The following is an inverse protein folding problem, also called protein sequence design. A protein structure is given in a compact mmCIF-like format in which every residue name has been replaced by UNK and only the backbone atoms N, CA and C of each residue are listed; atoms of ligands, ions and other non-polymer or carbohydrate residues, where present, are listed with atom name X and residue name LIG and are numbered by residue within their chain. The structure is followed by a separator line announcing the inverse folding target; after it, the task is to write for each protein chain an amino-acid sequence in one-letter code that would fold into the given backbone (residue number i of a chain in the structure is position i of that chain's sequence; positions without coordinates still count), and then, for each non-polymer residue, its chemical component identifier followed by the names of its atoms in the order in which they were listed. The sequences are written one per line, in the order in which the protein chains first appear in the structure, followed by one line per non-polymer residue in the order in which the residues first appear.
data_IF_847037828826
#
_entry.id   IF_847037828826
#
_cell.length_a   1.000
_cell.length_b   1.000
_cell.length_c   1.000
_cell.angle_alpha   90.00
_cell.angle_beta   90.00
_cell.angle_gamma   90.00
#
_symmetry.space_group_name_H-M   'P 1'
#
loop_
_entity.id
_entity.type
_entity.pdbx_description
1 polymer ?
#
# COMPACT_ATOMS: atom_id res chain seq x y z
N UNK A 1 -47.54 -7.78 30.39
CA UNK A 1 -47.34 -7.80 29.06
C UNK A 1 -46.29 -6.43 27.99
N UNK A 2 -45.88 -5.80 28.72
CA UNK A 2 -44.94 -4.79 28.61
C UNK A 2 -43.29 -5.31 29.29
N UNK A 3 -43.04 -6.07 29.99
CA UNK A 3 -41.76 -6.84 30.34
C UNK A 3 -41.60 -7.15 29.35
N UNK A 4 -42.50 -8.49 28.16
CA UNK A 4 -41.54 -8.88 27.45
C UNK A 4 -41.37 -8.73 25.74
N UNK A 5 -42.24 -6.80 25.66
CA UNK A 5 -41.55 -6.19 24.73
C UNK A 5 -39.99 -5.42 24.90
N UNK A 6 -39.56 -5.08 26.62
CA UNK A 6 -38.02 -4.87 26.32
C UNK A 6 -36.95 -5.77 26.08
N UNK A 7 -37.46 -7.27 26.37
CA UNK A 7 -36.41 -8.25 26.09
C UNK A 7 -36.53 -8.84 24.37
N UNK A 8 -37.37 -8.30 23.72
CA UNK A 8 -37.33 -8.87 22.23
C UNK A 8 -36.33 -7.29 21.57
N UNK A 9 -36.68 -5.91 22.47
CA UNK A 9 -35.80 -4.81 22.12
C UNK A 9 -34.52 -4.62 22.56
N UNK A 10 -34.02 -5.99 23.59
CA UNK A 10 -32.45 -6.06 23.82
C UNK A 10 -31.65 -7.08 23.00
N UNK A 11 -32.12 -7.93 22.33
CA UNK A 11 -31.47 -9.24 21.90
C UNK A 11 -31.27 -8.69 20.33
N UNK A 12 -32.10 -7.67 19.98
CA UNK A 12 -31.94 -7.49 18.41
C UNK A 12 -30.42 -6.43 18.05
N UNK A 13 -29.88 -6.04 19.13
CA UNK A 13 -28.54 -5.18 18.70
C UNK A 13 -27.21 -6.14 18.18
N UNK A 14 -26.86 -7.97 18.59
CA UNK A 14 -26.45 -8.49 17.71
C UNK A 14 -26.42 -8.85 16.57
N UNK A 15 -26.52 -7.44 15.62
CA UNK A 15 -25.99 -7.32 14.50
C UNK A 15 -23.91 -7.77 14.27
N UNK A 16 -24.22 -9.33 14.23
CA UNK A 16 -22.78 -9.07 13.39
C UNK A 16 -22.21 -8.73 12.55
N UNK A 17 -21.22 -7.43 12.86
CA UNK A 17 -20.99 -6.82 11.71
C UNK A 17 -19.62 -7.73 11.49
N UNK A 18 -20.35 -8.50 10.13
CA UNK A 18 -19.23 -9.16 9.28
C UNK A 18 -18.62 -7.95 8.77
N UNK A 19 -17.49 -7.99 9.60
CA UNK A 19 -16.18 -7.35 7.84
C UNK A 19 -16.35 -7.40 6.56
N UNK A 20 -17.54 -6.42 6.34
CA UNK A 20 -17.50 -6.36 4.60
C UNK A 20 -16.68 -6.49 3.59
N UNK A 21 -16.15 -7.69 3.09
CA UNK A 21 -15.04 -7.64 2.03
C UNK A 21 -15.75 -6.30 1.75
N UNK A 22 -14.69 -5.36 1.12
CA UNK A 22 -15.12 -4.53 0.80
C UNK A 22 -15.02 -5.01 -1.09
N UNK A 23 -16.66 -5.16 -1.39
CA UNK A 23 -16.52 -5.09 -3.32
C UNK A 23 -16.55 -4.27 -3.51
N UNK A 24 -15.20 -3.68 -3.60
CA UNK A 24 -14.57 -2.36 -4.60
C UNK A 24 -14.35 -3.46 -5.91
N UNK A 25 -14.05 -2.60 -7.32
CA UNK A 25 -13.66 -3.23 -8.49
C UNK A 25 -12.03 -3.55 -8.08
N UNK A 26 -11.38 -4.32 -8.13
CA UNK A 26 -9.67 -4.60 -7.68
C UNK A 26 -9.70 -4.32 -9.26
N UNK A 27 -8.93 -3.31 -9.91
CA UNK A 27 -8.30 -3.10 -10.74
C UNK A 27 -7.19 -4.08 -11.43
N UNK A 28 -6.96 -4.65 -10.12
CA UNK A 28 -5.74 -5.90 -10.48
C UNK A 28 -6.12 -7.13 -11.26
N UNK A 29 -6.07 -7.12 -12.26
CA UNK A 29 -6.05 -8.08 -13.70
C UNK A 29 -5.07 -8.74 -14.15
N UNK A 30 -3.98 -8.21 -13.11
CA UNK A 30 -2.67 -8.81 -13.93
C UNK A 30 -2.07 -9.31 -12.79
N UNK A 31 -2.58 -10.78 -12.00
CA UNK A 31 -1.68 -10.92 -10.87
C UNK A 31 -0.13 -11.19 -11.49
N UNK A 32 0.90 -10.47 -11.41
CA UNK A 32 2.07 -11.20 -11.30
C UNK A 32 2.68 -11.91 -10.28
N UNK A 33 2.93 -11.63 -9.14
CA UNK A 33 2.90 -12.44 -7.92
C UNK A 33 1.98 -13.13 -7.94
N UNK A 34 1.39 -14.30 -8.13
CA UNK A 34 0.90 -15.64 -7.58
C UNK A 34 1.81 -16.49 -7.42
N UNK A 35 1.37 -16.73 -5.61
CA UNK A 35 2.65 -18.04 -5.09
C UNK A 35 2.09 -19.31 -5.23
N UNK A 36 2.91 -20.48 -5.67
CA UNK A 36 2.42 -21.52 -5.56
C UNK A 36 2.27 -22.44 -4.21
N UNK A 37 1.12 -23.39 -3.78
CA UNK A 37 0.99 -23.79 -2.37
C UNK A 37 1.84 -24.13 -1.92
N UNK A 38 1.50 -24.48 -0.34
CA UNK A 38 1.48 -24.18 1.03
C UNK A 38 2.90 -25.44 1.10
N UNK A 39 4.43 -25.06 0.98
CA UNK A 39 5.43 -25.88 1.03
C UNK A 39 5.79 -25.58 2.73
N UNK A 40 6.33 -26.89 3.25
CA UNK A 40 6.25 -27.25 4.73
C UNK A 40 7.74 -26.74 5.31
N UNK A 41 7.50 -26.05 6.36
CA UNK A 41 9.11 -25.32 6.97
C UNK A 41 10.13 -26.58 7.71
N UNK A 42 11.29 -26.38 6.97
CA UNK A 42 12.07 -26.72 7.74
C UNK A 42 12.73 -26.24 8.27
N UNK A 43 13.29 -26.55 9.69
CA UNK A 43 13.50 -24.82 10.48
C UNK A 43 15.17 -26.11 10.32
N UNK A 44 16.22 -25.16 9.60
CA UNK A 44 17.59 -25.10 9.72
C UNK A 44 18.24 -23.83 9.61
N UNK A 45 18.54 -23.04 11.00
CA UNK A 45 19.39 -22.36 11.60
C UNK A 45 18.49 -20.73 10.80
N UNK A 46 17.78 -20.83 10.11
CA UNK A 46 16.84 -19.46 9.59
C UNK A 46 15.48 -19.30 10.37
N UNK A 47 15.65 -18.10 10.79
CA UNK A 47 14.81 -17.62 11.71
C UNK A 47 13.77 -16.46 11.60
N UNK A 48 12.99 -16.50 12.03
CA UNK A 48 12.16 -15.68 12.01
C UNK A 48 12.42 -13.83 11.86
N UNK A 49 13.57 -14.16 12.87
CA UNK A 49 14.53 -12.42 13.09
C UNK A 49 15.39 -12.37 12.05
N UNK A 50 15.54 -13.27 10.86
CA UNK A 50 16.37 -12.90 9.94
C UNK A 50 15.74 -11.91 9.28
N UNK A 51 14.09 -12.11 8.71
CA UNK A 51 13.28 -11.85 8.26
C UNK A 51 12.44 -10.03 8.57
N UNK A 52 12.12 -10.18 9.92
CA UNK A 52 12.30 -8.86 10.34
C UNK A 52 13.28 -7.81 10.41
N UNK A 53 14.42 -8.48 10.83
CA UNK A 53 15.59 -7.38 10.69
C UNK A 53 15.82 -7.08 9.05
N UNK A 54 15.88 -8.14 7.74
CA UNK A 54 15.90 -7.39 6.38
C UNK A 54 14.67 -6.19 6.20
N UNK A 55 13.16 -6.47 6.33
CA UNK A 55 12.25 -5.65 6.31
C UNK A 55 12.65 -4.52 7.19
N UNK A 56 13.10 -4.22 8.37
CA UNK A 56 13.01 -3.05 9.08
C UNK A 56 14.42 -2.08 8.76
N UNK A 57 16.08 -3.21 8.06
CA UNK A 57 16.93 -2.61 7.29
C UNK A 57 16.52 -2.50 6.04
N UNK A 58 15.42 -3.01 5.15
CA UNK A 58 15.42 -2.82 3.99
C UNK A 58 15.66 -1.15 3.61
N UNK A 59 16.13 -0.71 2.98
CA UNK A 59 16.31 0.58 2.09
C UNK A 59 16.28 0.35 0.36
N UNK A 60 16.62 -1.02 -0.04
CA UNK A 60 16.17 -1.59 -1.61
C UNK A 60 14.47 -1.41 -2.49
N UNK A 61 14.18 -1.52 -1.32
CA UNK A 61 12.38 -1.22 -1.91
C UNK A 61 12.42 0.08 -2.62
N UNK A 62 12.87 0.62 -1.44
CA UNK A 62 12.76 2.54 -1.60
C UNK A 62 13.00 2.55 -2.96
N UNK A 63 14.88 2.21 -2.82
CA UNK A 63 15.93 2.32 -3.90
C UNK A 63 15.19 1.94 -5.38
N UNK A 64 14.71 1.04 -5.23
CA UNK A 64 13.66 0.68 -6.51
C UNK A 64 13.51 1.68 -7.17
N UNK A 65 12.42 1.86 -6.44
CA UNK A 65 11.56 3.46 -7.55
C UNK A 65 12.32 4.92 -7.51
N UNK A 66 13.83 5.07 -6.69
CA UNK A 66 14.89 6.21 -7.27
C UNK A 66 15.28 5.54 -8.66
N UNK A 67 15.79 4.09 -8.94
CA UNK A 67 16.00 3.93 -10.32
C UNK A 67 15.18 3.87 -11.21
N UNK A 68 13.91 4.10 -11.24
CA UNK A 68 13.24 4.39 -11.96
C UNK A 68 13.98 5.93 -12.81
N UNK A 69 14.17 6.81 -12.50
CA UNK A 69 14.61 7.76 -12.71
C UNK A 69 16.25 7.93 -13.69
N UNK A 70 16.28 6.71 -14.25
CA UNK A 70 17.41 5.70 -14.83
C UNK A 70 17.52 5.62 -16.09
N UNK A 71 15.98 4.94 -16.06
CA UNK A 71 15.47 4.36 -17.09
C UNK A 71 14.18 5.38 -17.68
N UNK A 72 14.04 4.77 -19.07
CA UNK A 72 12.58 5.00 -20.13
C UNK A 72 12.38 3.90 -20.04
N UNK A 73 10.71 4.24 -19.53
CA UNK A 73 9.23 3.21 -19.49
C UNK A 73 8.27 3.71 -20.01
N UNK A 74 7.21 2.81 -20.00
CA UNK A 74 5.41 2.90 -19.74
C UNK A 74 4.88 2.75 -18.95
N UNK A 75 4.34 3.67 -18.44
CA UNK A 75 3.32 3.43 -17.05
C UNK A 75 1.79 3.46 -17.49
N UNK A 76 1.11 2.64 -17.35
CA UNK A 76 -0.52 2.43 -17.58
C UNK A 76 -0.94 2.38 -16.32
N UNK A 77 -1.88 3.31 -15.85
CA UNK A 77 -2.47 4.21 -14.95
C UNK A 77 -3.98 3.66 -14.91
N UNK A 78 -4.99 3.41 -14.25
CA UNK A 78 -6.36 2.97 -14.20
C UNK A 78 -6.51 3.53 -12.43
N UNK A 79 -7.36 4.10 -12.65
CA UNK A 79 -7.96 4.90 -11.19
C UNK A 79 -9.63 5.06 -11.14
N UNK A 80 -10.21 4.82 -10.33
CA UNK A 80 -11.20 4.65 -10.07
C UNK A 80 -11.84 4.83 -8.90
N UNK A 81 -12.91 6.04 -9.09
CA UNK A 81 -13.68 6.62 -7.57
C UNK A 81 -14.60 5.86 -7.55
N UNK A 82 -15.03 6.11 -6.20
CA UNK A 82 -16.78 5.34 -5.64
C UNK A 82 -17.41 6.41 -5.01
N UNK A 83 -18.83 6.47 -4.99
CA UNK A 83 -19.77 6.91 -4.20
C UNK A 83 -19.64 6.52 -2.56
N UNK A 84 -20.48 6.35 -1.65
CA UNK A 84 -20.92 6.26 -0.56
C UNK A 84 -21.27 4.68 -0.35
N UNK A 85 -21.82 4.31 -1.53
CA UNK A 85 -22.74 2.87 -1.79
C UNK A 85 -21.84 1.98 -2.75
N UNK A 86 -20.29 2.61 -2.34
CA UNK A 86 -19.04 1.71 -3.37
C UNK A 86 -19.54 1.53 -4.80
N UNK A 87 -20.04 2.69 -5.30
CA UNK A 87 -20.74 2.32 -6.90
C UNK A 87 -19.35 3.57 -7.50
N UNK A 88 -18.81 3.10 -8.53
CA UNK A 88 -17.50 3.73 -9.60
C UNK A 88 -18.30 4.86 -9.85
N UNK A 89 -18.13 5.93 -9.54
CA UNK A 89 -18.67 7.57 -10.06
C UNK A 89 -17.39 8.38 -10.89
N UNK A 90 -16.49 7.77 -10.59
CA UNK A 90 -15.22 8.80 -11.58
C UNK A 90 -13.90 7.02 -12.39
N UNK A 91 -13.66 7.20 -13.20
CA UNK A 91 -12.76 6.86 -13.98
C UNK A 91 -11.35 7.44 -14.34
N UNK A 92 -9.92 7.44 -14.25
CA UNK A 92 -9.15 7.68 -15.21
C UNK A 92 -8.11 6.48 -15.56
N UNK A 93 -8.25 6.15 -17.04
CA UNK A 93 -7.84 5.83 -18.01
C UNK A 93 -6.32 6.99 -17.96
N UNK A 94 -5.06 5.72 -18.41
CA UNK A 94 -3.85 7.11 -18.87
C UNK A 94 -2.70 6.03 -19.39
N UNK A 95 -2.10 6.07 -20.64
CA UNK A 95 -0.70 5.76 -20.82
C UNK A 95 0.32 6.66 -20.78
N UNK A 96 1.54 6.51 -20.52
CA UNK A 96 2.50 7.49 -20.04
C UNK A 96 3.51 6.99 -20.64
N UNK A 97 4.51 7.71 -21.03
CA UNK A 97 5.81 7.02 -20.95
C UNK A 97 7.21 8.31 -20.85
N UNK A 98 7.17 7.74 -19.96
CA UNK A 98 8.51 8.40 -19.25
C UNK A 98 9.90 8.34 -19.70
N UNK A 99 10.19 9.10 -20.42
CA UNK A 99 11.57 9.47 -21.37
C UNK A 99 12.81 9.57 -20.51
N UNK A 100 13.82 8.98 -20.61
CA UNK A 100 15.26 9.38 -19.68
C UNK A 100 16.47 9.24 -20.71
N UNK A 101 16.25 9.50 -21.59
CA UNK A 101 17.29 9.55 -22.92
C UNK A 101 18.12 10.83 -23.02
N UNK A 102 17.62 11.91 -22.58
CA UNK A 102 18.24 12.80 -22.05
C UNK A 102 17.38 13.50 -21.07
N UNK A 103 17.17 15.19 -21.32
CA UNK A 103 16.22 15.82 -19.55
C UNK A 103 14.82 15.16 -19.89
N UNK A 104 14.54 14.85 -18.73
CA UNK A 104 13.64 14.05 -18.55
C UNK A 104 12.58 14.96 -19.34
N UNK A 105 11.78 13.37 -19.99
CA UNK A 105 10.19 14.30 -20.59
C UNK A 105 9.03 13.43 -20.16
N UNK A 106 7.79 13.50 -19.82
CA UNK A 106 6.77 13.05 -19.24
C UNK A 106 5.61 13.15 -20.76
N UNK A 107 5.41 12.22 -21.19
CA UNK A 107 4.73 11.81 -22.51
C UNK A 107 3.43 11.15 -22.13
N UNK A 108 2.21 11.67 -22.26
CA UNK A 108 1.06 11.20 -22.60
C UNK A 108 0.93 10.29 -23.90
N UNK A 109 0.66 9.00 -24.03
CA UNK A 109 0.25 8.14 -25.18
C UNK A 109 -1.08 8.09 -25.05
N UNK A 110 -2.00 7.77 -24.00
CA UNK A 110 -3.39 7.91 -24.02
C UNK A 110 -3.79 8.26 -22.72
N UNK A 111 -4.67 9.59 -23.01
CA UNK A 111 -5.52 10.01 -21.57
C UNK A 111 -7.35 10.00 -21.48
N UNK A 112 -7.87 9.24 -20.82
CA UNK A 112 -8.94 8.85 -20.89
C UNK A 112 -9.61 9.56 -19.32
N UNK A 113 -10.42 10.20 -19.06
CA UNK A 113 -11.14 10.37 -17.93
C UNK A 113 -12.50 10.48 -18.21
N UNK A 114 -14.15 10.34 -17.25
CA UNK A 114 -15.08 10.14 -17.05
C UNK A 114 -15.63 10.66 -15.65
N UNK A 115 -16.90 11.05 -15.49
CA UNK A 115 -17.33 11.10 -14.04
C UNK A 115 -16.30 12.55 -13.21
N UNK A 116 -16.84 11.95 -11.98
CA UNK A 116 -16.31 13.13 -10.37
C UNK A 116 -15.07 12.92 -10.60
N UNK A 117 -13.89 13.06 -11.51
CA UNK A 117 -12.65 13.20 -10.83
C UNK A 117 -12.06 14.32 -11.04
N UNK A 118 -12.65 15.81 -11.35
CA UNK A 118 -11.71 16.90 -11.62
C UNK A 118 -12.81 17.73 -11.36
N UNK A 119 -12.78 18.35 -10.60
CA UNK A 119 -13.21 20.21 -9.94
C UNK A 119 -13.11 20.78 -11.49
N UNK A 120 -14.14 21.94 -11.14
CA UNK A 120 -14.39 22.67 -12.39
C UNK A 120 -13.13 23.46 -12.67
N UNK A 121 -12.04 23.84 -11.85
CA UNK A 121 -11.09 25.00 -11.87
C UNK A 121 -9.55 23.79 -12.30
N UNK A 122 -10.23 22.20 -12.69
CA UNK A 122 -9.04 21.32 -13.34
C UNK A 122 -8.37 20.52 -12.42
N UNK A 123 -8.69 21.03 -11.07
CA UNK A 123 -8.24 20.07 -9.75
C UNK A 123 -8.49 18.66 -9.47
N UNK A 124 -7.81 17.98 -9.11
CA UNK A 124 -8.42 16.84 -8.82
C UNK A 124 -9.72 16.80 -7.49
N UNK A 125 -10.80 15.97 -7.81
CA UNK A 125 -11.86 16.38 -6.47
C UNK A 125 -11.49 15.66 -5.39
N UNK A 126 -10.70 14.48 -5.50
CA UNK A 126 -10.54 13.71 -4.39
C UNK A 126 -8.85 13.69 -4.26
N UNK A 127 -8.74 14.03 -2.68
CA UNK A 127 -7.37 14.16 -2.17
C UNK A 127 -6.31 13.24 -2.07
N UNK A 128 -6.90 11.73 -2.10
CA UNK A 128 -6.61 10.51 -2.46
C UNK A 128 -6.22 9.99 -3.93
N UNK A 129 -6.53 11.06 -4.55
CA UNK A 129 -5.96 10.91 -6.23
C UNK A 129 -5.15 11.97 -6.50
N UNK A 130 -5.22 12.83 -5.91
CA UNK A 130 -4.21 13.94 -6.19
C UNK A 130 -3.07 13.41 -5.36
N UNK A 131 -3.21 12.62 -4.33
CA UNK A 131 -2.06 11.74 -3.30
C UNK A 131 -1.36 10.81 -4.37
N UNK A 132 -2.26 9.89 -4.79
CA UNK A 132 -1.45 8.50 -5.22
C UNK A 132 -0.65 9.14 -6.89
N UNK A 133 -1.15 10.37 -7.29
CA UNK A 133 -0.38 11.40 -8.90
C UNK A 133 1.26 11.11 -8.26
N UNK A 134 0.80 12.22 -6.68
CA UNK A 134 1.86 12.16 -6.16
C UNK A 134 3.14 11.91 -6.18
N UNK A 135 2.71 10.29 -5.25
CA UNK A 135 3.58 9.51 -4.57
C UNK A 135 4.10 9.01 -6.13
N UNK A 136 3.20 8.41 -7.29
CA UNK A 136 3.71 7.37 -7.94
C UNK A 136 3.61 8.67 -9.61
N UNK A 137 3.13 9.09 -9.77
CA UNK A 137 3.45 10.36 -10.98
C UNK A 137 4.78 11.25 -10.91
N UNK A 138 4.67 11.91 -9.57
CA UNK A 138 5.92 12.40 -9.38
C UNK A 138 7.05 11.70 -7.95
N UNK A 139 6.82 10.71 -8.29
CA UNK A 139 8.34 9.70 -7.68
C UNK A 139 9.72 10.33 -8.31
N UNK A 140 9.48 10.51 -10.00
CA UNK A 140 10.15 11.25 -10.85
C UNK A 140 10.95 12.71 -10.15
N UNK A 141 9.71 13.48 -9.59
CA UNK A 141 10.41 15.03 -9.35
C UNK A 141 10.32 15.18 -7.32
N UNK A 142 9.96 14.32 -6.92
CA UNK A 142 10.49 13.88 -5.66
C UNK A 142 11.29 13.77 -4.94
N UNK A 143 11.90 14.66 -4.17
CA UNK A 143 13.24 14.07 -3.07
C UNK A 143 12.72 13.35 -2.66
N UNK A 144 12.04 11.98 -2.60
CA UNK A 144 12.34 10.84 -2.16
C UNK A 144 13.93 11.09 -0.88
N UNK A 145 13.68 11.10 0.22
CA UNK A 145 14.76 11.23 0.84
C UNK A 145 14.52 9.92 2.08
N UNK A 146 15.74 8.81 2.00
CA UNK A 146 15.37 8.01 3.19
C UNK A 146 16.14 8.41 4.26
N UNK A 147 15.32 8.51 5.02
CA UNK A 147 15.07 9.85 6.43
C UNK A 147 14.71 10.77 5.76
N UNK A 148 13.99 11.39 5.08
CA UNK A 148 13.42 12.47 5.19
C UNK A 148 13.12 13.28 6.48
N UNK A 149 13.65 14.23 7.63
CA UNK A 149 13.55 14.83 8.75
C UNK A 149 11.69 14.52 8.68
N UNK A 150 11.14 14.51 9.20
CA UNK A 150 9.64 15.26 9.52
C UNK A 150 9.72 16.59 9.20
N UNK A 151 9.56 17.16 8.27
CA UNK A 151 9.67 18.23 7.89
C UNK A 151 9.62 19.00 9.00
N UNK A 152 9.92 20.19 9.03
CA UNK A 152 9.81 20.87 10.39
C UNK A 152 8.53 21.86 11.09
N UNK A 153 7.26 21.30 10.67
CA UNK A 153 5.94 21.67 10.26
C UNK A 153 5.61 23.16 9.66
N UNK A 154 6.48 23.32 8.53
CA UNK A 154 6.47 24.82 7.87
C UNK A 154 5.88 24.77 7.16
N UNK A 155 5.42 23.15 6.49
CA UNK A 155 4.55 23.00 5.49
C UNK A 155 3.40 22.76 5.68
N UNK A 156 2.42 23.51 4.86
CA UNK A 156 1.03 23.59 5.12
C UNK A 156 -0.03 22.01 5.57
N UNK A 157 -0.56 22.02 5.74
CA UNK A 157 -1.31 20.85 6.51
C UNK A 157 -1.85 19.65 5.84
N UNK A 158 -1.73 20.05 4.46
CA UNK A 158 -1.81 18.94 3.46
C UNK A 158 -0.27 18.31 3.17
N UNK A 159 0.91 18.87 3.28
CA UNK A 159 2.22 18.26 3.43
C UNK A 159 2.52 17.38 3.94
N UNK A 160 2.60 17.97 5.27
CA UNK A 160 2.83 16.88 6.34
C UNK A 160 1.74 15.46 6.20
N UNK A 161 1.05 16.03 5.78
CA UNK A 161 0.19 14.40 5.32
C UNK A 161 0.69 13.34 4.38
N UNK A 162 1.01 14.39 3.24
CA UNK A 162 1.71 13.32 2.18
C UNK A 162 3.18 12.56 2.62
N UNK A 163 3.64 13.08 3.52
CA UNK A 163 4.93 12.55 3.68
C UNK A 163 4.26 11.79 4.64
N UNK A 164 3.53 11.86 5.61
CA UNK A 164 2.84 10.75 6.60
C UNK A 164 2.64 9.27 5.68
N UNK A 165 1.72 9.53 4.62
CA UNK A 165 1.38 8.02 4.14
C UNK A 165 2.52 7.94 2.94
N UNK A 166 3.19 8.60 2.35
CA UNK A 166 4.63 8.09 1.89
C UNK A 166 5.10 7.08 2.82
N UNK A 167 5.50 7.45 4.08
CA UNK A 167 6.13 6.59 5.48
C UNK A 167 5.13 5.32 5.51
N UNK A 168 3.74 5.04 5.42
CA UNK A 168 2.78 4.14 5.96
C UNK A 168 3.27 3.06 4.56
N UNK A 169 3.30 3.65 3.22
CA UNK A 169 3.55 3.37 2.38
C UNK A 169 4.49 2.70 1.83
N UNK A 170 5.76 3.26 2.12
CA UNK A 170 7.26 2.50 1.62
C UNK A 170 7.86 1.59 3.15
N UNK A 171 7.48 2.28 4.24
CA UNK A 171 8.38 1.75 5.32
C UNK A 171 7.10 0.90 6.06
N UNK A 172 6.42 0.26 6.06
CA UNK A 172 5.59 -0.17 7.39
C UNK A 172 5.94 -1.09 8.44
N UNK A 173 6.04 -0.94 9.22
CA UNK A 173 6.88 -1.09 10.17
C UNK A 173 7.42 -0.36 10.74
N UNK A 174 7.49 0.74 10.47
CA UNK A 174 8.67 1.93 11.45
C UNK A 174 7.45 2.92 12.05
N UNK A 175 8.03 3.84 12.84
CA UNK A 175 7.21 4.49 13.53
C UNK A 175 7.11 6.05 13.14
N UNK A 176 5.85 6.51 12.83
CA UNK A 176 5.81 7.95 12.36
C UNK A 176 5.16 8.68 13.62
N UNK A 177 6.15 9.91 12.86
CA UNK A 177 6.69 11.11 13.88
C UNK A 177 5.87 11.97 13.22
N UNK A 178 4.91 12.82 14.38
CA UNK A 178 4.24 13.72 14.05
C UNK A 178 2.70 13.46 13.88
N UNK A 179 2.66 12.26 14.06
CA UNK A 179 0.74 12.10 13.85
C UNK A 179 0.65 11.99 15.70
N UNK A 180 -0.04 12.17 16.41
CA UNK A 180 -0.69 11.80 17.80
C UNK A 180 -1.52 10.55 17.69
N UNK A 181 -0.81 9.70 18.98
CA UNK A 181 -1.86 8.35 18.88
C UNK A 181 -1.77 7.40 17.72
N UNK A 182 -0.63 7.25 17.05
CA UNK A 182 -0.59 6.67 15.37
C UNK A 182 1.06 6.46 15.29
N UNK A 183 2.05 7.02 15.77
CA UNK A 183 3.46 6.49 15.87
C UNK A 183 4.15 5.47 15.88
N UNK A 184 2.99 4.50 17.30
CA UNK A 184 4.02 3.84 17.71
C UNK A 184 2.76 2.29 17.43
N UNK A 185 1.83 2.78 16.67
CA UNK A 185 0.70 1.76 16.67
C UNK A 185 1.53 1.07 15.21
N UNK A 186 2.38 1.58 13.96
CA UNK A 186 3.03 1.42 13.16
C UNK A 186 4.19 0.04 13.20
N UNK A 187 4.60 0.31 14.82
CA UNK A 187 5.75 -0.58 14.77
C UNK A 187 5.78 -2.41 15.19
N UNK A 188 5.10 -3.16 14.21
CA UNK A 188 4.79 -4.30 14.28
C UNK A 188 5.58 -5.44 14.96
N UNK A 189 7.09 -5.04 14.90
CA UNK A 189 8.42 -5.83 15.23
C UNK A 189 8.53 -5.60 16.83
N UNK A 190 8.45 -4.71 17.27
CA UNK A 190 8.39 -4.24 19.02
C UNK A 190 8.18 -5.50 19.29
N UNK A 191 8.72 -5.49 20.73
CA UNK A 191 9.05 -6.62 21.82
C UNK A 191 7.53 -6.41 22.46
N UNK A 192 6.88 -4.94 22.59
CA UNK A 192 5.60 -5.13 22.66
C UNK A 192 4.25 -5.74 21.96
N UNK A 193 4.71 -5.27 20.56
CA UNK A 193 3.76 -5.39 19.59
C UNK A 193 4.05 -7.08 19.08
N UNK A 194 4.86 -7.56 19.18
CA UNK A 194 4.90 -8.95 18.77
C UNK A 194 3.99 -9.89 19.46
N UNK A 195 3.23 -9.72 20.71
CA UNK A 195 2.24 -10.45 21.03
C UNK A 195 1.20 -10.44 20.60
N UNK A 196 1.11 -9.64 19.26
CA UNK A 196 -0.86 -9.28 18.85
C UNK A 196 -0.33 -10.05 17.27
N UNK A 197 0.99 -10.24 17.50
CA UNK A 197 0.67 -10.65 15.66
C UNK A 197 1.27 -12.48 15.57
N UNK A 198 0.60 -13.01 14.50
CA UNK A 198 1.29 -14.34 14.00
C UNK A 198 2.49 -13.90 12.91
N UNK A 199 3.91 -14.97 13.21
CA UNK A 199 4.25 -14.80 12.15
C UNK A 199 4.81 -15.94 11.52
N UNK A 200 5.21 -15.91 9.95
CA UNK A 200 5.02 -17.38 9.42
C UNK A 200 5.80 -16.57 7.94
N UNK A 201 6.03 -18.10 7.54
CA UNK A 201 6.88 -17.78 6.03
C UNK A 201 6.97 -19.34 5.76
N UNK A 202 6.67 -19.03 4.61
CA UNK A 202 6.50 -20.65 3.51
C UNK A 202 7.88 -20.21 2.59
N UNK A 203 8.08 -21.40 1.92
CA UNK A 203 8.97 -21.49 0.41
C UNK A 203 8.01 -21.56 -0.28
N UNK A 204 7.66 -20.54 -1.69
CA UNK A 204 7.07 -21.23 -3.00
C UNK A 204 8.05 -20.81 -4.02
N UNK A 205 7.15 -20.59 -5.33
CA UNK A 205 7.88 -20.26 -6.91
C UNK A 205 6.93 -19.41 -7.05
N UNK A 206 7.51 -18.64 -7.54
CA UNK A 206 7.15 -17.31 -7.91
C UNK A 206 7.23 -17.13 -9.69
N UNK A 207 6.64 -16.88 -10.52
CA UNK A 207 6.34 -17.08 -12.10
C UNK A 207 7.08 -17.82 -13.12
N UNK A 208 6.72 -19.26 -11.86
CA UNK A 208 7.32 -20.30 -12.42
C UNK A 208 8.76 -20.96 -11.90
N UNK A 209 9.51 -19.86 -11.74
CA UNK A 209 11.06 -20.12 -11.76
C UNK A 209 11.55 -19.46 -10.84
N UNK A 210 11.00 -18.50 -10.40
CA UNK A 210 11.60 -17.47 -9.04
C UNK A 210 11.54 -18.28 -8.15
N UNK A 211 12.39 -18.92 -7.38
CA UNK A 211 12.49 -19.47 -5.78
C UNK A 211 12.07 -18.27 -4.54
N UNK A 212 10.89 -18.21 -4.14
CA UNK A 212 10.87 -16.97 -3.22
C UNK A 212 10.26 -17.48 -1.95
N UNK A 213 11.02 -16.64 -0.86
CA UNK A 213 9.92 -16.59 0.56
C UNK A 213 9.03 -15.86 0.88
N UNK A 214 7.57 -16.08 1.29
CA UNK A 214 6.60 -15.60 1.41
C UNK A 214 6.39 -15.37 3.04
N UNK A 215 7.07 -14.44 3.65
CA UNK A 215 6.78 -13.92 5.29
C UNK A 215 5.94 -13.06 5.16
N UNK A 216 4.83 -13.77 6.26
CA UNK A 216 3.75 -13.18 6.66
C UNK A 216 3.32 -12.94 8.03
N UNK A 217 3.26 -11.64 8.74
CA UNK A 217 2.87 -11.04 9.83
C UNK A 217 1.44 -10.67 9.59
N UNK A 218 0.55 -11.28 10.52
CA UNK A 218 -0.76 -10.80 10.97
C UNK A 218 -1.11 -11.05 12.35
N UNK A 219 -2.50 -10.10 12.17
CA UNK A 219 -2.82 -9.98 13.46
C UNK A 219 -3.16 -11.21 14.21
N UNK A 220 -3.38 -11.71 15.56
CA UNK A 220 -3.58 -13.06 15.84
C UNK A 220 -5.31 -13.10 16.01
N UNK A 221 -5.96 -13.86 15.43
CA UNK A 221 -7.32 -14.53 15.56
C UNK A 221 -7.90 -14.26 16.76
N UNK A 222 -7.79 -14.69 17.98
CA UNK A 222 -7.89 -14.69 19.23
C UNK A 222 -7.74 -13.54 19.91
N UNK A 223 -7.47 -12.40 19.66
CA UNK A 223 -7.35 -11.33 20.14
C UNK A 223 -8.76 -10.91 20.26
N UNK A 224 -9.04 -10.00 21.12
CA UNK A 224 -10.64 -9.21 21.44
C UNK A 224 -10.58 -8.22 20.33
N UNK A 225 -12.71 -8.09 19.82
CA UNK A 225 -12.49 -7.45 18.86
C UNK A 225 -11.77 -5.46 19.22
N UNK A 226 -11.93 -5.14 20.31
CA UNK A 226 -11.12 -3.98 20.93
C UNK A 226 -9.80 -3.77 20.60
N UNK A 227 -9.04 -4.91 21.01
CA UNK A 227 -7.34 -4.99 20.71
C UNK A 227 -7.66 -4.81 19.30
N UNK A 228 -7.91 -5.72 18.43
CA UNK A 228 -7.91 -6.02 17.14
C UNK A 228 -7.82 -4.20 16.32
N UNK A 229 -9.10 -3.88 16.42
CA UNK A 229 -9.46 -2.12 16.01
C UNK A 229 -8.23 -1.24 16.71
N UNK A 230 -7.87 -1.48 17.62
CA UNK A 230 -6.64 -0.34 17.84
C UNK A 230 -5.53 -1.09 16.95
N UNK A 231 -5.25 -2.14 16.37
CA UNK A 231 -3.83 -2.15 15.68
C UNK A 231 -3.90 -1.72 14.64
N UNK A 232 -3.54 -0.89 13.94
CA UNK A 232 -3.43 -0.62 12.55
C UNK A 232 -3.05 -1.32 11.33
N UNK A 233 -1.80 -2.25 11.47
CA UNK A 233 -1.06 -3.13 10.47
C UNK A 233 -2.55 -4.50 10.76
N UNK A 234 -3.22 -5.27 9.74
CA UNK A 234 -3.83 -5.90 9.99
C UNK A 234 -3.34 -7.12 9.28
N UNK A 235 -2.37 -6.76 8.11
CA UNK A 235 -1.57 -8.08 7.53
C UNK A 235 -0.48 -7.30 7.11
N UNK A 236 1.16 -7.64 7.17
CA UNK A 236 1.82 -7.65 6.15
C UNK A 236 2.84 -8.66 5.06
N UNK A 237 2.73 -8.61 4.13
CA UNK A 237 2.89 -9.99 3.46
C UNK A 237 4.19 -9.48 2.60
N UNK A 238 5.84 -10.09 3.23
CA UNK A 238 6.89 -9.45 2.01
C UNK A 238 7.07 -11.18 1.26
N UNK A 239 7.57 -10.91 0.17
CA UNK A 239 8.16 -11.51 -0.82
C UNK A 239 9.86 -11.17 -0.84
N UNK A 240 10.48 -12.50 -0.68
CA UNK A 240 12.19 -12.25 -0.80
C UNK A 240 12.70 -12.84 -1.50
N UNK A 241 12.91 -13.59 -2.80
CA UNK A 241 13.88 -14.04 -3.54
C UNK A 241 14.92 -14.57 -2.61
N UNK A 242 14.78 -16.19 -2.71
CA UNK A 242 16.10 -16.57 -2.00
C UNK A 242 17.36 -16.79 -2.02
N UNK A 243 17.50 -16.66 -3.52
CA UNK A 243 18.81 -16.47 -3.94
C UNK A 243 19.49 -15.39 -3.49
N UNK A 244 18.70 -14.05 -3.50
CA UNK A 244 19.42 -12.86 -3.06
C UNK A 244 19.03 -12.31 -1.46
N UNK A 245 18.03 -12.95 -1.06
CA UNK A 245 17.09 -12.37 0.01
C UNK A 245 16.44 -11.05 0.29
N UNK A 246 16.23 -10.57 -1.65
CA UNK A 246 15.73 -9.26 -1.96
C UNK A 246 14.60 -9.11 -1.94
N UNK A 247 13.64 -8.03 -1.51
CA UNK A 247 12.26 -8.06 -1.37
C UNK A 247 11.84 -7.69 -2.96
N UNK A 248 10.62 -8.74 -3.33
CA UNK A 248 10.15 -8.57 -4.83
C UNK A 248 9.13 -7.98 -4.56
N UNK A 249 8.45 -8.46 -3.57
CA UNK A 249 7.01 -7.65 -3.03
C UNK A 249 6.73 -7.42 -2.00
N UNK A 250 5.40 -6.69 -1.27
CA UNK A 250 5.07 -6.59 -0.55
C UNK A 250 3.54 -5.83 -0.17
N UNK A 251 3.02 -6.74 0.16
CA UNK A 251 1.20 -6.07 0.35
C UNK A 251 1.45 -5.72 2.21
N UNK A 252 0.29 -4.83 2.07
CA UNK A 252 -0.57 -4.27 3.50
C UNK A 252 -1.38 -3.98 3.11
N UNK A 253 -2.11 -4.76 4.37
CA UNK A 253 -3.22 -4.09 4.57
C UNK A 253 -3.51 -3.49 6.03
N UNK A 254 -4.12 -2.10 5.76
CA UNK A 254 -3.79 -1.50 7.17
C UNK A 254 -5.62 -0.80 6.91
N UNK A 255 -5.68 -0.48 8.63
CA UNK A 255 -7.00 -0.05 9.11
C UNK A 255 -7.02 0.22 10.13
N UNK A 256 -7.79 1.60 10.60
CA UNK A 256 -7.57 2.40 11.87
C UNK A 256 -8.67 2.90 11.44
N UNK A 257 -9.64 3.19 12.75
CA UNK A 257 -10.71 4.11 13.22
C UNK A 257 -10.38 4.92 14.10
N UNK A 258 -10.44 6.22 14.28
CA UNK A 258 -10.56 7.12 15.89
C UNK A 258 -11.32 8.70 15.72
N UNK A 259 -11.63 8.91 16.36
CA UNK A 259 -12.32 10.41 16.57
C UNK A 259 -11.95 11.87 15.29
N UNK A 260 -10.78 10.97 14.82
CA UNK A 260 -10.01 12.23 13.63
C UNK A 260 -9.69 11.28 12.47
N UNK A 261 -9.83 10.25 12.48
CA UNK A 261 -9.56 9.58 11.11
C UNK A 261 -9.76 7.96 11.32
N UNK A 262 -10.32 7.35 9.82
CA UNK A 262 -11.19 6.53 9.30
C UNK A 262 -10.03 6.16 8.12
N UNK A 263 -9.76 5.33 7.99
CA UNK A 263 -9.02 4.36 6.64
C UNK A 263 -8.77 2.82 6.95
N UNK A 264 -9.51 2.09 5.35
CA UNK A 264 -9.63 0.87 5.48
C UNK A 264 -8.63 1.22 3.99
N UNK A 265 -7.35 0.24 4.15
CA UNK A 265 -6.65 0.87 3.31
C UNK A 265 -5.98 -0.55 2.88
N UNK A 266 -5.73 -1.48 1.52
CA UNK A 266 -4.60 -3.21 1.08
C UNK A 266 -4.00 -1.75 -0.01
N UNK A 267 -2.60 -2.57 0.25
CA UNK A 267 -1.79 -2.21 -0.77
C UNK A 267 -0.96 -3.43 -1.17
N UNK A 268 -0.58 -3.52 -2.31
CA UNK A 268 0.13 -4.61 -3.07
C UNK A 268 1.38 -3.82 -4.40
N UNK A 269 2.50 -3.99 -3.83
CA UNK A 269 3.68 -3.35 -4.89
C UNK A 269 4.50 -4.73 -5.03
N UNK A 270 4.79 -4.68 -6.25
CA UNK A 270 5.40 -5.68 -6.96
C UNK A 270 6.92 -5.04 -7.57
N UNK A 271 8.25 -5.99 -7.54
CA UNK A 271 8.90 -5.73 -8.25
C UNK A 271 9.55 -6.71 -8.93
N UNK A 272 10.81 -6.30 -10.39
CA UNK A 272 10.94 -7.63 -10.91
C UNK A 272 12.06 -7.17 -11.06
N UNK A 273 13.25 -7.90 -11.40
CA UNK A 273 14.92 -7.38 -11.94
C UNK A 273 14.84 -7.15 -13.97
N UNK A 274 15.61 -5.97 -14.38
CA UNK A 274 15.44 -5.70 -15.10
C UNK A 274 16.93 -5.91 -15.39
N UNK A 275 17.60 -6.49 -15.84
CA UNK A 275 18.94 -6.78 -16.26
C UNK A 275 19.35 -7.21 -14.72
N UNK A 276 20.14 -6.57 -13.75
CA UNK A 276 20.70 -6.54 -12.18
C UNK A 276 20.38 -5.72 -11.71
N UNK A 277 19.25 -4.84 -12.25
CA UNK A 277 18.42 -3.89 -11.29
C UNK A 277 16.93 -4.29 -11.30
N UNK A 278 16.58 -4.37 -9.77
CA UNK A 278 15.56 -4.34 -9.37
C UNK A 278 14.41 -2.85 -9.17
N UNK A 279 13.21 -3.12 -10.20
CA UNK A 279 12.39 -1.82 -10.80
C UNK A 279 11.05 -2.21 -10.17
N UNK A 280 10.07 -1.24 -10.05
CA UNK A 280 8.91 -2.15 -9.81
C UNK A 280 7.78 -2.10 -10.76
N UNK A 281 7.15 -2.80 -11.01
CA UNK A 281 6.43 -3.52 -12.28
C UNK A 281 4.83 -3.19 -11.66
N UNK A 282 4.44 -3.68 -10.80
CA UNK A 282 2.93 -3.43 -10.20
C UNK A 282 2.85 -2.69 -9.07
N UNK A 283 1.74 -1.91 -9.01
CA UNK A 283 1.21 -1.10 -7.67
C UNK A 283 -0.27 -1.34 -7.87
N UNK A 284 -0.76 -1.57 -6.56
CA UNK A 284 -2.46 -2.06 -6.38
C UNK A 284 -2.63 -1.17 -5.63
N UNK A 285 -3.78 -0.36 -5.05
CA UNK A 285 -4.02 0.12 -3.87
C UNK A 285 -5.84 -0.21 -4.14
N UNK A 286 -6.16 -0.48 -3.35
CA UNK A 286 -7.54 0.11 -2.92
C UNK A 286 -7.88 0.78 -1.32
N UNK A 287 -8.55 1.60 -0.97
CA UNK A 287 -9.05 1.62 0.31
C UNK A 287 -9.83 3.31 0.40
N UNK A 288 -10.31 3.58 1.42
CA UNK A 288 -10.88 4.98 1.93
C UNK A 288 -10.43 5.42 2.44
N UNK A 289 -10.27 6.97 3.12
CA UNK A 289 -9.74 7.83 3.39
C UNK A 289 -10.91 8.62 4.16
N UNK A 290 -11.42 8.50 5.30
CA UNK A 290 -12.38 9.32 5.84
C UNK A 290 -11.20 10.60 7.20
N UNK A 291 -11.12 11.88 6.78
CA UNK A 291 -10.45 12.80 7.25
C UNK A 291 -11.00 14.06 8.00
N UNK A 292 -10.82 14.91 8.95
CA UNK A 292 -11.36 15.93 9.29
C UNK A 292 -11.69 16.75 8.37
N UNK A 293 -13.00 17.29 8.57
CA UNK A 293 -13.70 18.27 7.75
C UNK A 293 -13.56 18.13 6.02
N UNK A 294 -13.49 17.29 6.30
CA UNK A 294 -13.38 16.27 4.48
C UNK A 294 -14.33 15.36 4.30
N UNK A 295 -14.74 14.89 2.73
CA UNK A 295 -15.81 14.04 3.08
C UNK A 295 -15.14 12.63 2.79
N UNK A 296 -15.56 11.20 3.25
CA UNK A 296 -14.81 9.83 3.03
C UNK A 296 -14.52 10.36 1.74
N UNK A 297 -13.03 9.62 1.46
CA UNK A 297 -12.80 9.31 -0.23
C UNK A 297 -12.58 7.81 -0.43
N UNK A 298 -13.07 7.34 -1.51
CA UNK A 298 -13.05 6.10 -1.54
C UNK A 298 -12.55 6.01 -3.32
N UNK A 299 -11.03 4.72 -3.25
CA UNK A 299 -10.38 5.38 -4.35
C UNK A 299 -9.77 3.78 -4.34
N UNK A 300 -9.66 2.86 -5.84
CA UNK A 300 -8.60 2.07 -6.38
C UNK A 300 -7.81 2.56 -7.22
N UNK A 301 -6.50 2.06 -7.55
CA UNK A 301 -5.63 2.11 -8.45
C UNK A 301 -4.50 0.86 -8.53
N UNK A 302 -4.35 0.85 -10.11
CA UNK A 302 -3.99 -0.02 -10.86
C UNK A 302 -2.12 0.84 -11.27
N UNK A 303 -1.14 0.62 -11.50
CA UNK A 303 -0.45 1.22 -12.09
C UNK A 303 0.63 -0.10 -12.12
N UNK A 304 0.95 -0.52 -13.57
CA UNK A 304 1.55 -1.01 -14.45
C UNK A 304 3.23 -0.91 -15.33
N UNK A 305 4.34 -0.88 -14.94
CA UNK A 305 5.42 -0.06 -15.48
C UNK A 305 5.91 -1.33 -16.34
N UNK A 306 5.78 -1.20 -17.62
CA UNK A 306 6.62 -1.80 -18.78
C UNK A 306 7.38 -0.86 -19.97
N UNK A 307 8.47 -1.84 -20.62
CA UNK A 307 9.14 -1.91 -21.37
C UNK A 307 10.03 -0.98 -20.60
N UNK A 308 10.75 -1.27 -19.75
CA UNK A 308 12.06 -0.67 -18.95
C UNK A 308 13.28 -0.73 -19.62
N UNK A 309 13.91 0.39 -20.30
CA UNK A 309 15.43 0.69 -20.75
C UNK A 309 16.34 1.68 -20.23
N UNK A 310 17.07 0.85 -20.12
CA UNK A 310 18.68 1.91 -19.37
C UNK A 310 17.97 3.18 -20.57
N UNK A 311 18.23 4.96 -19.86
CA UNK A 311 18.13 5.72 -20.46
C UNK A 311 19.71 6.09 -20.95
N UNK A 312 19.55 6.36 -22.19
CA UNK A 312 20.64 7.27 -22.72
C UNK A 312 21.88 7.97 -21.91
N UNK A 313 22.95 7.74 -22.04
CA UNK A 313 24.06 8.11 -21.19
C UNK A 313 24.36 8.07 -19.44
N UNK A 314 23.51 6.81 -19.10
CA UNK A 314 23.28 6.76 -17.69
C UNK A 314 24.12 5.30 -17.59
#
# INVERSE_FOLDING_TARGET
MKKLILLIALTSLFFKVNSQEIKRFNPDTIRTIQLDSVVNIRAEKFGIETFINAIVNDTSFYQAFRNMKKYTFIAENRIFSYDKNNKVDGKVYRKIKHNNDGPYKMEYLVKENSGKIFKKNGKYQLYTIEMFDYIFMNAYNTDFVPNAPAGDGKGGTNESYKDKLKTLIFNPGKPIKGLPFIGSKTEIFTANMRQYYDYSFYSATYLDSIPVYRFKVAVKPDLSSWTKDGLMIKELVTIFDKRTFEILGRYVDMKYSNMLFDFDVQMNIEMSYFNEVKLPTKITYQGNWDYPFKKEERASFLVVHKDYKLGKGK
#
